data_IF_531621368158
#
_entry.id   IF_531621368158
#
_cell.length_a   1.000
_cell.length_b   1.000
_cell.length_c   1.000
_cell.angle_alpha   90.00
_cell.angle_beta   90.00
_cell.angle_gamma   90.00
#
_symmetry.space_group_name_H-M   'P 1'
#
loop_
_entity.id
_entity.type
_entity.pdbx_description
1 polymer ?
#
# COMPACT_ATOMS: atom_id res chain seq x y z
N UNK A 1 -15.57 -9.68 -6.50
CA UNK A 1 -14.20 -10.69 -6.35
C UNK A 1 -13.11 -9.70 -6.82
N UNK A 2 -12.16 -10.28 -6.15
CA UNK A 2 -11.05 -9.34 -6.28
C UNK A 2 -9.76 -10.12 -7.13
N UNK A 3 -9.60 -9.08 -8.29
CA UNK A 3 -8.89 -10.22 -9.44
C UNK A 3 -7.81 -9.99 -9.15
N UNK A 4 -7.10 -10.98 -9.22
CA UNK A 4 -5.33 -10.99 -8.75
C UNK A 4 -4.82 -10.24 -9.86
N UNK A 5 -3.94 -9.03 -9.67
CA UNK A 5 -2.92 -8.66 -10.44
C UNK A 5 -2.01 -9.28 -11.42
N UNK A 6 -2.02 -9.02 -12.98
CA UNK A 6 -1.21 -9.94 -13.14
C UNK A 6 0.48 -9.37 -13.24
N UNK A 7 1.16 -9.83 -13.73
CA UNK A 7 2.63 -9.68 -14.08
C UNK A 7 2.83 -8.18 -14.43
N UNK A 8 2.18 -7.97 -15.73
CA UNK A 8 2.42 -6.69 -15.93
C UNK A 8 1.57 -5.66 -15.42
N UNK A 9 0.58 -5.53 -15.15
CA UNK A 9 -0.29 -4.54 -14.32
C UNK A 9 0.39 -4.38 -12.73
N UNK A 10 1.12 -5.64 -12.16
CA UNK A 10 2.26 -5.11 -11.42
C UNK A 10 3.23 -4.49 -11.22
N UNK A 11 4.12 -4.37 -12.43
CA UNK A 11 5.25 -3.55 -12.97
C UNK A 11 4.94 -2.57 -13.35
N UNK A 12 3.34 -2.39 -14.31
CA UNK A 12 2.83 -0.79 -14.47
C UNK A 12 2.61 -0.15 -13.12
N UNK A 13 2.22 -0.34 -12.35
CA UNK A 13 1.94 -0.09 -11.15
C UNK A 13 3.23 0.78 -9.99
N UNK A 14 4.44 -0.21 -10.41
CA UNK A 14 5.63 0.17 -9.51
C UNK A 14 6.02 1.23 -10.40
N UNK A 15 6.51 1.31 -11.81
CA UNK A 15 6.75 2.28 -12.73
C UNK A 15 6.04 3.48 -12.44
N UNK A 16 4.49 3.56 -12.76
CA UNK A 16 3.72 4.86 -12.29
C UNK A 16 4.44 5.42 -11.11
N UNK A 17 4.08 4.85 -10.08
CA UNK A 17 4.61 5.03 -8.48
C UNK A 17 6.32 5.72 -8.38
N UNK A 18 6.89 5.21 -8.98
CA UNK A 18 8.19 5.50 -9.69
C UNK A 18 8.25 6.91 -10.11
N UNK A 19 7.47 7.04 -10.95
CA UNK A 19 7.56 8.58 -12.32
C UNK A 19 7.11 9.49 -10.93
N UNK A 20 5.62 9.36 -10.16
CA UNK A 20 5.07 9.97 -9.64
C UNK A 20 6.05 10.56 -8.42
N UNK A 21 6.72 9.66 -8.06
CA UNK A 21 7.49 10.12 -6.52
C UNK A 21 8.26 11.20 -6.93
N UNK A 22 9.24 10.15 -8.13
CA UNK A 22 10.55 11.07 -8.67
C UNK A 22 9.90 12.62 -9.20
N UNK A 23 8.98 12.66 -9.95
CA UNK A 23 8.30 14.16 -10.01
C UNK A 23 8.29 15.29 -9.28
N UNK A 24 7.38 14.42 -7.96
CA UNK A 24 7.15 15.02 -6.40
C UNK A 24 8.01 15.20 -6.06
N UNK A 25 9.25 15.06 -5.75
CA UNK A 25 10.39 15.16 -5.49
C UNK A 25 11.58 15.51 -6.05
N UNK A 26 11.12 16.39 -7.11
CA UNK A 26 11.40 17.41 -7.97
C UNK A 26 11.09 18.67 -8.41
N UNK A 27 9.09 18.78 -7.93
CA UNK A 27 8.64 19.88 -7.51
C UNK A 27 7.85 19.98 -8.90
N UNK A 28 7.74 19.05 -9.44
CA UNK A 28 7.34 18.82 -10.74
C UNK A 28 5.99 18.16 -11.16
N UNK A 29 4.77 18.17 -11.84
CA UNK A 29 3.45 17.61 -11.68
C UNK A 29 4.33 16.04 -12.30
N UNK A 30 3.64 15.06 -12.12
CA UNK A 30 4.00 13.73 -12.81
C UNK A 30 3.54 13.45 -14.20
N UNK A 31 3.86 13.02 -15.42
CA UNK A 31 3.50 12.78 -16.17
C UNK A 31 1.85 12.28 -16.80
N UNK A 32 1.31 12.81 -18.02
CA UNK A 32 -0.21 12.44 -17.66
C UNK A 32 -0.32 11.01 -17.61
N UNK A 33 -1.14 10.60 -17.23
CA UNK A 33 -1.59 8.98 -17.57
C UNK A 33 -2.27 8.63 -18.87
N UNK A 34 -1.28 7.69 -19.43
CA UNK A 34 -2.13 6.78 -20.67
C UNK A 34 -2.74 6.12 -20.18
N UNK A 35 -4.12 6.57 -20.71
CA UNK A 35 -5.38 5.96 -20.31
C UNK A 35 -5.49 4.50 -21.31
N UNK A 36 -4.89 4.44 -22.57
CA UNK A 36 -4.89 3.52 -23.44
C UNK A 36 -3.91 2.41 -22.69
N UNK A 37 -2.93 2.56 -21.90
CA UNK A 37 -1.81 1.76 -21.74
C UNK A 37 -2.68 0.93 -20.22
N UNK A 38 -3.67 1.41 -19.73
CA UNK A 38 -4.31 0.67 -18.57
C UNK A 38 -5.35 -0.36 -18.69
N UNK A 39 -5.43 -1.54 -18.11
CA UNK A 39 -6.29 -2.43 -18.21
C UNK A 39 -7.47 -1.67 -18.00
N UNK A 40 -8.49 -2.69 -17.45
CA UNK A 40 -9.57 -2.76 -16.92
C UNK A 40 -9.45 -2.47 -15.29
N UNK A 41 -8.78 -3.47 -14.87
CA UNK A 41 -8.68 -3.76 -13.68
C UNK A 41 -7.42 -2.34 -12.74
N UNK A 42 -6.79 -1.61 -13.37
CA UNK A 42 -6.32 0.18 -12.91
C UNK A 42 -7.02 0.73 -13.23
N UNK A 43 -7.99 0.88 -14.12
CA UNK A 43 -8.98 2.22 -14.72
C UNK A 43 -9.95 2.13 -13.30
N UNK A 44 -10.64 0.75 -13.09
CA UNK A 44 -11.39 0.47 -12.02
C UNK A 44 -10.76 1.26 -10.71
N UNK A 45 -12.06 1.53 -9.35
CA UNK A 45 -11.84 2.43 -8.34
C UNK A 45 -11.07 1.07 -7.38
N UNK A 46 -9.74 1.53 -7.00
CA UNK A 46 -9.47 0.99 -6.01
C UNK A 46 -8.45 1.47 -4.88
N UNK A 47 -8.29 0.99 -4.03
CA UNK A 47 -7.33 1.48 -2.90
C UNK A 47 -6.10 0.45 -2.55
N UNK A 48 -5.32 1.13 -2.41
CA UNK A 48 -3.72 1.13 -1.77
C UNK A 48 -2.96 1.82 -0.79
N UNK A 49 -1.42 1.18 -0.88
CA UNK A 49 -0.93 1.42 0.44
C UNK A 49 0.67 1.60 -0.59
N UNK A 50 0.87 2.98 -0.28
CA UNK A 50 2.70 2.56 -1.12
C UNK A 50 3.51 3.14 -0.02
N UNK A 51 4.71 1.91 0.04
CA UNK A 51 5.71 2.28 0.97
C UNK A 51 6.68 2.35 0.31
N UNK A 52 7.59 3.22 0.89
CA UNK A 52 8.97 3.64 0.43
C UNK A 52 9.81 2.97 1.43
N UNK A 53 11.00 2.29 1.26
CA UNK A 53 11.98 1.58 1.95
C UNK A 53 13.83 2.81 1.87
N UNK A 54 14.41 2.62 2.18
CA UNK A 54 15.80 3.17 2.21
C UNK A 54 16.62 1.88 2.59
N UNK A 55 17.43 0.79 1.93
CA UNK A 55 18.25 0.09 3.22
C UNK A 55 17.70 -0.97 3.55
N UNK A 56 16.07 -1.52 3.11
CA UNK A 56 15.36 -1.77 3.87
C UNK A 56 14.39 -1.68 5.00
N UNK A 57 14.96 -0.17 5.17
CA UNK A 57 14.27 0.73 6.61
C UNK A 57 13.26 1.70 5.59
N UNK A 58 12.18 1.74 6.42
CA UNK A 58 10.93 2.08 6.37
C UNK A 58 11.45 4.16 5.94
N UNK A 59 10.95 4.18 4.75
CA UNK A 59 11.53 5.86 4.53
C UNK A 59 9.85 6.60 4.48
N UNK A 60 8.97 5.95 4.48
CA UNK A 60 7.64 6.56 3.86
C UNK A 60 6.34 5.55 3.77
N UNK A 61 5.22 5.54 4.10
CA UNK A 61 4.22 4.68 3.73
C UNK A 61 2.86 5.33 4.03
N UNK A 62 2.03 5.85 2.85
CA UNK A 62 0.88 6.16 2.81
C UNK A 62 -0.03 5.77 2.28
N UNK A 63 -1.38 5.78 2.41
CA UNK A 63 -2.79 4.72 1.49
C UNK A 63 -3.83 5.29 2.06
N UNK A 64 -4.69 4.60 1.24
CA UNK A 64 -6.57 4.73 1.82
C UNK A 64 -6.78 3.20 1.96
N UNK A 65 -8.04 3.15 2.85
CA UNK A 65 -8.37 1.96 3.03
C UNK A 65 -9.87 1.46 2.34
N UNK A 66 -10.22 2.97 1.69
CA UNK A 66 -11.25 2.73 0.79
C UNK A 66 -11.34 3.52 -0.86
N UNK A 67 -11.70 2.53 -1.48
CA UNK A 67 -11.12 3.42 -2.89
C UNK A 67 -11.92 4.73 -3.25
N UNK A 68 -11.21 5.80 -3.23
CA UNK A 68 -12.09 7.43 -4.39
C UNK A 68 -11.20 7.10 -5.53
N UNK A 69 -11.11 6.52 -6.23
CA UNK A 69 -10.39 6.87 -7.84
C UNK A 69 -9.72 5.67 -7.96
N UNK A 70 -9.28 5.80 -9.68
CA UNK A 70 -8.92 4.91 -9.68
C UNK A 70 -7.55 4.23 -9.15
N UNK A 71 -7.45 3.06 -9.05
CA UNK A 71 -5.69 2.01 -8.77
C UNK A 71 -5.27 2.74 -8.84
N UNK A 72 -4.82 3.35 -10.36
CA UNK A 72 -3.69 3.92 -11.24
C UNK A 72 -3.09 5.19 -10.38
N UNK A 73 -4.34 5.99 -10.31
CA UNK A 73 -4.58 7.43 -9.87
C UNK A 73 -3.83 6.95 -8.18
N UNK A 74 -4.56 6.47 -7.89
CA UNK A 74 -4.52 6.25 -5.73
C UNK A 74 -2.80 5.66 -5.94
N UNK A 75 -2.70 4.74 -6.42
CA UNK A 75 -1.28 4.90 -6.50
C UNK A 75 -0.19 5.83 -7.18
N UNK A 76 -0.41 6.29 -7.89
CA UNK A 76 0.36 7.67 -7.84
C UNK A 76 0.49 9.14 -7.19
N UNK A 77 -1.01 9.38 -6.71
CA UNK A 77 -0.95 10.27 -5.42
C UNK A 77 -0.18 10.02 -4.25
N UNK A 78 -0.88 8.35 -4.01
CA UNK A 78 -0.25 7.89 -2.49
C UNK A 78 1.68 7.61 -2.82
N UNK A 79 2.20 7.53 -4.16
CA UNK A 79 3.70 7.25 -4.18
C UNK A 79 4.08 8.54 -3.44
N UNK A 80 3.58 10.03 -4.36
CA UNK A 80 4.26 11.21 -3.74
C UNK A 80 3.77 12.22 -2.23
N UNK A 81 2.85 11.23 -1.97
CA UNK A 81 2.80 11.55 -0.20
C UNK A 81 2.73 10.79 0.68
N UNK A 82 3.47 9.10 -0.33
CA UNK A 82 4.49 8.93 1.05
C UNK A 82 6.05 9.53 1.23
N UNK A 83 6.32 9.93 -0.16
CA UNK A 83 7.73 10.38 -0.09
C UNK A 83 7.66 11.96 0.90
N UNK A 84 6.43 12.81 0.59
CA UNK A 84 6.26 14.15 0.69
C UNK A 84 5.72 14.75 2.13
N UNK A 85 4.58 13.75 2.54
CA UNK A 85 3.41 14.14 3.22
C UNK A 85 3.57 13.12 4.82
N UNK A 86 4.24 11.94 4.72
CA UNK A 86 4.46 11.13 6.09
C UNK A 86 5.13 11.72 6.89
N UNK A 87 4.60 12.44 7.95
CA UNK A 87 4.38 13.07 9.33
C UNK A 87 5.93 12.50 9.91
N UNK A 88 6.16 11.17 9.82
CA UNK A 88 7.14 10.61 10.80
C UNK A 88 8.20 10.66 9.98
N UNK A 89 8.58 11.30 8.64
CA UNK A 89 10.24 11.75 8.15
C UNK A 89 10.19 12.99 7.94
N UNK A 90 11.10 13.50 7.94
CA UNK A 90 11.20 14.06 6.62
C UNK A 90 11.21 14.15 5.19
N UNK A 91 10.34 15.44 3.95
CA UNK A 91 10.57 15.26 3.10
C UNK A 91 11.88 14.08 2.37
N UNK A 92 11.52 13.29 1.33
CA UNK A 92 12.64 12.86 0.70
C UNK A 92 12.91 13.59 -0.83
N UNK A 93 14.54 13.41 -0.44
CA UNK A 93 15.38 14.40 -0.99
C UNK A 93 15.69 13.72 -2.39
N UNK A 94 16.35 14.31 -3.86
CA UNK A 94 16.38 13.87 -5.12
C UNK A 94 18.12 13.01 -4.71
N UNK A 95 18.36 13.10 -4.02
CA UNK A 95 19.67 12.28 -3.67
C UNK A 95 19.65 11.04 -3.23
N UNK A 96 18.06 10.78 -2.36
CA UNK A 96 17.70 9.75 -1.92
C UNK A 96 16.92 8.85 -2.80
N UNK A 97 16.34 9.41 -4.01
CA UNK A 97 15.51 8.65 -5.35
C UNK A 97 15.94 6.93 -6.00
N UNK A 98 17.75 7.25 -6.19
CA UNK A 98 17.86 5.85 -6.22
C UNK A 98 18.50 4.82 -5.38
N UNK A 99 17.83 5.11 -4.18
CA UNK A 99 18.75 4.21 -2.81
C UNK A 99 16.78 3.76 -2.52
N UNK A 100 15.50 4.41 -3.20
CA UNK A 100 14.51 3.97 -2.57
C UNK A 100 13.91 2.75 -3.29
N UNK A 101 13.56 1.57 -2.52
CA UNK A 101 12.42 0.72 -3.01
C UNK A 101 11.15 1.30 -2.82
N UNK A 102 10.09 0.71 -3.60
CA UNK A 102 8.86 1.20 -3.68
C UNK A 102 7.90 -0.35 -3.45
N UNK A 103 7.20 -0.51 -2.54
CA UNK A 103 6.18 -1.39 -2.52
C UNK A 103 4.46 -1.11 -3.16
N UNK A 104 3.96 -1.19 -3.00
CA UNK A 104 2.55 -1.03 -3.87
C UNK A 104 1.80 -2.36 -3.29
N UNK A 105 0.84 -1.78 -2.36
CA UNK A 105 -0.18 -3.17 -1.34
C UNK A 105 -1.73 -2.58 -1.72
N UNK A 106 -2.07 -3.27 -3.16
CA UNK A 106 -3.70 -3.30 -3.31
C UNK A 106 -4.22 -3.81 -2.18
N UNK A 107 -5.26 -2.88 -1.94
CA UNK A 107 -6.40 -3.07 -0.76
C UNK A 107 -7.39 -4.08 -1.58
N UNK A 108 -7.71 -5.33 -0.96
CA UNK A 108 -9.26 -5.29 -1.37
C UNK A 108 -10.76 -4.52 -0.02
N UNK A 109 -11.64 -4.41 -0.20
CA UNK A 109 -12.49 -3.66 0.57
C UNK A 109 -12.57 -4.51 2.40
N UNK A 110 -12.19 -3.77 3.40
CA UNK A 110 -12.64 -4.09 4.40
C UNK A 110 -13.99 -4.52 4.56
N UNK A 111 -14.10 -5.69 5.58
CA UNK A 111 -15.22 -6.41 5.40
C UNK A 111 -15.41 -6.90 6.94
N UNK A 112 -16.29 -6.39 7.68
CA UNK A 112 -16.63 -6.16 9.80
C UNK A 112 -16.18 -7.95 9.91
N UNK A 113 -15.28 -8.00 10.67
CA UNK A 113 -15.15 -9.45 11.28
C UNK A 113 -15.92 -9.74 12.60
N UNK A 114 -17.40 -10.89 12.52
CA UNK A 114 -17.94 -10.83 13.77
C UNK A 114 -17.24 -11.81 14.64
N UNK A 115 -16.86 -11.21 15.82
CA UNK A 115 -16.11 -12.35 16.69
C UNK A 115 -16.94 -12.34 18.11
N UNK A 116 -17.13 -13.46 19.24
CA UNK A 116 -17.55 -13.38 20.32
C UNK A 116 -16.58 -12.94 21.50
N UNK A 117 -15.42 -13.47 21.50
CA UNK A 117 -14.46 -13.39 22.78
C UNK A 117 -12.75 -13.14 21.91
N UNK A 118 -11.93 -12.84 22.48
CA UNK A 118 -10.47 -12.45 22.56
C UNK A 118 -9.90 -13.50 21.45
N UNK A 119 -10.16 -15.17 21.81
CA UNK A 119 -9.89 -16.18 21.38
C UNK A 119 -10.62 -16.48 19.83
N UNK A 120 -11.78 -16.44 19.76
CA UNK A 120 -12.53 -16.37 18.72
C UNK A 120 -11.85 -15.67 17.64
N UNK A 121 -11.71 -14.04 18.05
CA UNK A 121 -11.41 -13.49 17.36
C UNK A 121 -10.01 -13.61 16.34
N UNK A 122 -8.91 -14.63 17.16
CA UNK A 122 -7.71 -15.31 16.97
C UNK A 122 -7.89 -16.32 16.34
N UNK A 123 -8.97 -17.61 16.29
CA UNK A 123 -9.40 -18.33 15.17
C UNK A 123 -9.76 -17.74 14.15
N UNK A 124 -10.37 -16.57 13.54
CA UNK A 124 -10.71 -16.33 12.24
C UNK A 124 -9.72 -15.28 12.18
N UNK A 125 -8.49 -15.32 12.46
CA UNK A 125 -7.54 -14.35 11.57
C UNK A 125 -7.14 -15.48 10.52
N UNK A 126 -6.47 -15.04 9.46
CA UNK A 126 -5.49 -15.95 8.99
C UNK A 126 -3.81 -15.11 8.78
N UNK A 127 -3.17 -14.43 9.99
CA UNK A 127 -2.44 -13.59 9.87
C UNK A 127 -0.70 -14.62 8.73
N UNK A 128 -1.26 -15.51 8.63
CA UNK A 128 0.23 -16.66 7.67
C UNK A 128 0.87 -17.28 9.04
N UNK A 129 1.74 -18.44 8.13
CA UNK A 129 2.54 -19.09 9.32
C UNK A 129 3.47 -17.81 10.18
N UNK A 130 4.27 -18.12 11.35
CA UNK A 130 4.88 -17.25 12.04
C UNK A 130 6.53 -17.98 11.36
N UNK A 131 6.57 -18.93 10.45
CA UNK A 131 7.80 -19.29 9.91
C UNK A 131 7.12 -19.70 8.79
N UNK A 132 8.18 -19.67 7.57
CA UNK A 132 8.12 -19.83 6.22
C UNK A 132 7.21 -19.46 5.61
N UNK A 133 7.54 -19.94 4.37
CA UNK A 133 6.82 -19.59 3.65
C UNK A 133 5.53 -18.94 2.79
N UNK A 134 4.90 -18.70 4.12
CA UNK A 134 3.35 -18.87 3.30
C UNK A 134 2.80 -17.43 3.21
N UNK A 135 1.77 -16.84 2.74
CA UNK A 135 1.23 -15.57 2.47
C UNK A 135 0.18 -15.34 3.74
N UNK A 136 0.80 -14.34 4.46
CA UNK A 136 -0.34 -13.72 5.46
C UNK A 136 -1.43 -13.07 4.41
N UNK A 137 -2.46 -13.30 4.71
CA UNK A 137 -4.13 -13.32 3.83
C UNK A 137 -4.80 -11.92 4.23
N UNK A 138 -5.00 -12.33 5.74
CA UNK A 138 -5.40 -10.47 6.52
C UNK A 138 -4.89 -9.69 6.56
N UNK A 139 -5.13 -8.41 6.40
CA UNK A 139 -4.75 -7.23 6.60
C UNK A 139 -5.90 -6.89 8.76
N UNK A 140 -5.55 -6.08 9.36
CA UNK A 140 -6.38 -5.90 10.45
C UNK A 140 -7.02 -4.53 10.77
N UNK A 141 -7.97 -3.59 10.81
CA UNK A 141 -8.46 -2.73 11.01
C UNK A 141 -8.84 -2.74 12.15
N UNK A 142 -8.24 -2.00 13.29
CA UNK A 142 -8.99 -2.27 14.66
C UNK A 142 -9.67 -0.64 14.62
N UNK A 143 -10.88 -0.79 15.24
CA UNK A 143 -11.48 0.63 15.73
C UNK A 143 -12.35 0.77 17.23
N UNK A 144 -11.77 1.76 17.98
CA UNK A 144 -12.10 1.88 19.22
C UNK A 144 -13.25 3.19 18.76
N UNK A 145 -14.57 3.80 18.32
CA UNK A 145 -15.16 5.28 18.38
C UNK A 145 -14.66 5.61 16.87
N UNK A 146 -13.87 7.05 17.42
CA UNK A 146 -12.72 7.53 16.32
C UNK A 146 -11.41 7.18 16.32
N UNK A 147 -10.83 6.65 17.54
CA UNK A 147 -9.75 5.74 17.08
C UNK A 147 -9.39 4.39 16.21
N UNK A 148 -8.29 4.76 14.95
CA UNK A 148 -8.52 3.79 14.02
C UNK A 148 -6.86 3.78 13.96
N UNK A 149 -6.88 1.94 13.71
CA UNK A 149 -5.60 1.62 13.43
C UNK A 149 -5.73 0.43 12.23
N UNK A 150 -4.25 0.61 11.29
CA UNK A 150 -4.52 -0.32 10.30
C UNK A 150 -3.22 -1.12 10.24
N UNK A 151 -3.66 -2.30 10.44
CA UNK A 151 -2.29 -3.45 9.73
C UNK A 151 -2.06 -3.79 9.08
N UNK A 152 -1.30 -3.87 7.77
CA UNK A 152 -1.30 -4.67 6.64
C UNK A 152 -1.07 -6.20 6.42
N UNK A 153 -0.81 -6.74 5.71
CA UNK A 153 -0.82 -8.25 6.04
C UNK A 153 0.76 -8.24 6.34
N UNK A 154 1.62 -7.91 5.49
CA UNK A 154 3.14 -7.88 5.62
C UNK A 154 3.51 -6.97 7.21
N UNK A 155 2.95 -6.85 7.51
CA UNK A 155 3.07 -6.63 9.43
C UNK A 155 3.25 -7.59 10.40
N UNK A 156 3.06 -9.02 10.09
CA UNK A 156 2.81 -10.25 10.76
C UNK A 156 3.96 -10.34 11.19
N UNK A 157 4.78 -10.39 9.30
CA UNK A 157 6.36 -10.79 9.81
C UNK A 157 7.40 -10.10 10.38
N UNK A 158 6.71 -8.75 10.88
CA UNK A 158 7.78 -7.91 11.49
C UNK A 158 7.26 -8.28 13.31
N UNK A 159 6.40 -8.74 13.94
CA UNK A 159 6.20 -8.97 14.86
C UNK A 159 6.37 -9.71 15.56
N UNK A 160 7.98 -10.21 16.13
CA UNK A 160 8.31 -10.96 17.14
C UNK A 160 6.86 -11.77 18.01
N UNK A 161 7.06 -13.17 18.26
CA UNK A 161 6.31 -14.12 19.44
C UNK A 161 6.33 -13.19 20.78
#
# INVERSE_FOLDING_TARGET
MSEKLTQEEKQLLLKLARQALESGVRGQPPPPLDQSALTAVLRAEGASFVTLTERGELRGCIGALEPSQSLAEDVREHAIAAALQDYRFPPVEEHELPQIEIEVSRLTLPQPLEYTTADDLLDKLRPGPSTGSGQAVDGVILQDGFRRATFLPQVWEKVAD
#
